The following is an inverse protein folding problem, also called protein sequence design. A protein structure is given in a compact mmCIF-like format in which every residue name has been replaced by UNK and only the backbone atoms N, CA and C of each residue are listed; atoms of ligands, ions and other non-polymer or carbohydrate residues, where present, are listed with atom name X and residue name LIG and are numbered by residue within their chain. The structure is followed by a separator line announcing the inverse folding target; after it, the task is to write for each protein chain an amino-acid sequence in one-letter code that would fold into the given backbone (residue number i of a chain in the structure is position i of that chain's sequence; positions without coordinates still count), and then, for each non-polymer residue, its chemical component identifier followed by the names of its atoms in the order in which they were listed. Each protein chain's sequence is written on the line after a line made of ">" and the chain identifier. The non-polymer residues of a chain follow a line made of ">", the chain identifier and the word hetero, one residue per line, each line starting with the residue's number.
data_IF_352862796218
#
_entry.id   IF_352862796218
#
_cell.length_a   1.000
_cell.length_b   1.000
_cell.length_c   1.000
_cell.angle_alpha   90.00
_cell.angle_beta   90.00
_cell.angle_gamma   90.00
#
_symmetry.space_group_name_H-M   'P 1'
#
loop_
_entity.id
_entity.type
_entity.pdbx_description
1 polymer ?
#
# COMPACT_ATOMS: atom_id res chain seq x y z
N UNK A 1 12.75 -34.43 3.78
CA UNK A 1 11.55 -33.99 3.08
C UNK A 1 10.93 -32.47 3.91
N UNK A 2 11.08 -32.57 5.46
CA UNK A 2 10.84 -31.79 6.27
C UNK A 2 11.71 -30.54 6.28
N UNK A 3 12.63 -30.18 5.96
CA UNK A 3 13.21 -29.26 5.54
C UNK A 3 12.55 -27.95 4.32
N UNK A 4 12.05 -28.72 3.15
CA UNK A 4 11.03 -28.01 1.95
C UNK A 4 10.40 -27.74 2.68
N UNK A 5 9.11 -27.64 3.26
CA UNK A 5 7.63 -27.24 4.35
C UNK A 5 7.98 -26.22 5.07
N UNK A 6 9.08 -26.28 6.38
CA UNK A 6 9.20 -25.28 7.53
C UNK A 6 9.80 -23.86 6.81
N UNK A 7 10.53 -24.14 5.45
CA UNK A 7 10.97 -22.95 4.47
C UNK A 7 9.38 -22.05 4.06
N UNK A 8 8.56 -23.18 3.35
CA UNK A 8 7.40 -22.26 3.27
C UNK A 8 6.58 -21.52 4.39
N UNK A 9 6.26 -22.32 4.67
CA UNK A 9 5.28 -21.67 6.15
C UNK A 9 6.52 -20.82 6.42
N UNK A 10 7.76 -20.35 7.16
CA UNK A 10 8.54 -19.47 7.35
C UNK A 10 8.41 -18.05 6.07
N UNK A 11 8.32 -18.54 5.21
CA UNK A 11 8.35 -17.82 3.88
C UNK A 11 6.92 -16.66 3.50
N UNK A 12 6.18 -17.97 3.67
CA UNK A 12 4.80 -17.46 3.98
C UNK A 12 4.26 -16.31 4.99
N UNK A 13 4.62 -16.70 6.08
CA UNK A 13 4.41 -15.53 7.38
C UNK A 13 5.69 -14.35 6.92
N UNK A 14 6.73 -14.20 6.49
CA UNK A 14 7.51 -13.15 5.92
C UNK A 14 6.69 -12.20 5.04
N UNK A 15 6.29 -12.86 4.06
CA UNK A 15 5.24 -12.39 3.23
C UNK A 15 3.71 -11.75 3.40
N UNK A 16 3.54 -12.40 4.90
CA UNK A 16 2.04 -11.40 4.99
C UNK A 16 2.25 -10.44 5.83
N UNK A 17 3.63 -10.50 6.41
CA UNK A 17 4.59 -9.73 7.33
C UNK A 17 5.12 -8.28 6.21
N UNK A 18 5.74 -8.54 5.36
CA UNK A 18 5.82 -7.89 4.24
C UNK A 18 5.01 -7.15 3.75
N UNK A 19 4.12 -7.62 3.34
CA UNK A 19 2.90 -6.89 2.12
C UNK A 19 2.13 -6.03 3.91
N UNK A 20 1.91 -6.54 4.51
CA UNK A 20 1.04 -5.76 5.63
C UNK A 20 1.84 -4.52 5.85
N UNK A 21 3.34 -4.32 6.19
CA UNK A 21 4.05 -3.91 6.30
C UNK A 21 4.48 -2.55 5.31
N UNK A 22 4.34 -3.18 4.23
CA UNK A 22 3.98 -2.55 2.79
C UNK A 22 3.29 -1.29 2.84
N UNK A 23 1.92 -2.17 2.93
CA UNK A 23 0.40 -1.34 2.93
C UNK A 23 0.14 -0.33 3.69
N UNK A 24 1.22 -0.28 5.03
CA UNK A 24 0.97 0.45 6.12
C UNK A 24 1.70 1.64 6.06
N UNK A 25 3.08 1.50 5.27
CA UNK A 25 4.18 2.22 5.47
C UNK A 25 3.96 3.32 4.24
N UNK A 26 3.60 2.68 2.66
CA UNK A 26 3.30 3.22 1.77
C UNK A 26 1.48 4.24 1.87
N UNK A 27 1.21 3.82 2.80
CA UNK A 27 -0.43 4.18 2.86
C UNK A 27 0.08 5.33 3.66
N UNK A 28 0.94 5.14 5.15
CA UNK A 28 1.16 6.46 5.94
C UNK A 28 1.92 7.56 5.27
N UNK A 29 3.40 6.61 4.50
CA UNK A 29 3.79 7.64 3.88
C UNK A 29 3.42 8.89 2.71
N UNK A 30 2.30 7.95 2.13
CA UNK A 30 1.13 8.79 0.72
C UNK A 30 0.69 9.74 1.39
N UNK A 31 -0.19 9.21 2.49
CA UNK A 31 -1.23 10.42 3.58
C UNK A 31 -0.45 11.71 4.09
N UNK A 32 0.63 11.17 4.33
CA UNK A 32 1.62 12.59 4.55
C UNK A 32 2.25 13.45 3.44
N UNK A 33 2.35 12.76 2.73
CA UNK A 33 3.02 13.27 1.72
C UNK A 33 2.32 14.46 0.72
N UNK A 34 0.44 13.91 0.81
CA UNK A 34 -0.37 14.70 0.42
C UNK A 34 -0.70 15.19 1.10
N UNK A 35 -1.07 15.60 2.37
CA UNK A 35 -1.54 16.50 3.32
C UNK A 35 -0.55 17.71 3.07
N UNK A 36 0.71 17.55 3.09
CA UNK A 36 2.01 18.44 3.02
C UNK A 36 1.70 19.31 1.64
N UNK A 37 1.10 18.09 0.78
CA UNK A 37 1.29 19.06 -0.62
C UNK A 37 0.12 20.05 -0.92
N UNK A 38 -0.95 19.64 -0.04
CA UNK A 38 -2.52 19.95 0.09
C UNK A 38 -2.57 21.59 0.90
N UNK A 39 -2.01 21.31 2.07
CA UNK A 39 -1.97 22.15 2.85
C UNK A 39 -0.74 23.36 2.97
N UNK A 40 0.54 22.79 2.20
CA UNK A 40 1.70 23.46 2.62
C UNK A 40 2.24 24.30 1.24
N UNK A 41 1.85 23.22 0.17
CA UNK A 41 3.01 23.31 -1.46
C UNK A 41 2.18 24.02 -2.00
N UNK A 42 0.44 23.39 -2.48
CA UNK A 42 -0.04 23.97 -3.65
C UNK A 42 -0.91 25.13 -3.20
N UNK A 43 -1.27 26.15 -4.01
CA UNK A 43 -2.04 27.26 -3.32
C UNK A 43 -3.54 26.87 -3.92
N UNK A 44 -4.31 27.49 -2.79
CA UNK A 44 -5.85 27.22 -2.72
C UNK A 44 -6.67 27.27 -3.68
N UNK A 45 -6.39 28.11 -4.71
CA UNK A 45 -6.90 28.58 -6.25
C UNK A 45 -6.42 27.51 -7.20
N UNK A 46 -5.43 26.95 -7.23
CA UNK A 46 -4.97 25.94 -7.82
C UNK A 46 -5.61 24.33 -7.98
N UNK A 47 -6.18 24.23 -6.29
CA UNK A 47 -6.30 22.72 -6.16
C UNK A 47 -7.03 22.00 -7.21
N UNK A 48 -8.21 22.44 -7.58
CA UNK A 48 -9.20 22.33 -8.59
C UNK A 48 -8.62 21.80 -9.62
N UNK A 49 -7.27 22.55 -10.21
CA UNK A 49 -6.60 21.68 -11.15
C UNK A 49 -5.67 20.13 -11.36
N UNK A 50 -5.14 20.65 -9.72
CA UNK A 50 -4.14 19.69 -9.41
C UNK A 50 -4.85 18.28 -8.90
N UNK A 51 -6.27 18.13 -8.56
CA UNK A 51 -7.19 17.34 -8.28
C UNK A 51 -7.77 16.16 -9.39
N UNK A 52 -7.04 16.49 -9.98
CA UNK A 52 -7.15 14.82 -11.14
C UNK A 52 -6.12 13.97 -11.29
N UNK A 53 -4.99 14.80 -11.38
CA UNK A 53 -3.37 14.26 -11.80
C UNK A 53 -3.46 13.52 -9.67
N UNK A 54 -3.52 14.29 -8.99
CA UNK A 54 -3.77 13.63 -7.33
C UNK A 54 -4.68 12.60 -7.42
N UNK A 55 -5.87 12.82 -7.35
CA UNK A 55 -6.67 11.60 -7.81
C UNK A 55 -5.97 9.96 -8.03
N UNK A 56 -5.84 10.31 -9.96
CA UNK A 56 -4.93 9.43 -10.28
C UNK A 56 -3.67 8.83 -9.05
N UNK A 57 -2.98 9.59 -8.74
CA UNK A 57 -1.74 9.08 -7.69
C UNK A 57 -2.32 8.47 -6.52
N UNK A 58 -3.34 8.66 -6.01
CA UNK A 58 -4.11 8.22 -5.09
C UNK A 58 -4.25 7.17 -4.96
N UNK A 59 -5.04 6.86 -6.33
CA UNK A 59 -5.90 6.00 -7.09
C UNK A 59 -4.60 4.08 -6.85
N UNK A 60 -3.47 4.80 -8.09
CA UNK A 60 -2.22 3.97 -8.04
C UNK A 60 -1.76 3.58 -6.53
N UNK A 61 -1.69 4.81 -5.52
CA UNK A 61 -0.92 4.20 -4.35
C UNK A 61 -1.65 3.23 -3.37
N UNK A 62 -3.16 3.70 -3.36
CA UNK A 62 -4.10 3.38 -2.25
C UNK A 62 -4.57 2.01 -3.02
N UNK A 63 -4.48 1.97 -4.22
CA UNK A 63 -4.44 0.85 -5.18
C UNK A 63 -3.55 -0.41 -4.89
N UNK A 64 -2.15 -0.41 -4.97
CA UNK A 64 -1.37 -1.04 -4.72
C UNK A 64 -1.55 -1.38 -3.65
N UNK A 65 -1.39 -0.61 -2.24
CA UNK A 65 -2.01 -0.90 -1.10
C UNK A 65 -3.42 -1.58 -0.67
N UNK A 66 -4.30 -1.63 -1.21
CA UNK A 66 -5.40 -2.41 -1.72
C UNK A 66 -4.78 -4.08 -2.29
N UNK A 67 -4.19 -3.86 -3.23
CA UNK A 67 -3.80 -5.23 -3.78
C UNK A 67 -2.61 -5.77 -3.01
N UNK A 68 -2.31 -5.35 -2.26
CA UNK A 68 -0.97 -6.00 -1.59
C UNK A 68 -1.69 -6.84 0.17
N UNK A 69 -3.46 -6.03 0.54
CA UNK A 69 -4.12 -6.88 1.36
C UNK A 69 -4.83 -7.30 1.09
N UNK A 70 -5.28 -7.97 -1.20
CA UNK A 70 -5.63 -8.76 -1.65
C UNK A 70 -5.39 -9.86 -1.54
N UNK A 71 -3.79 -10.27 -1.78
CA UNK A 71 -3.04 -10.69 -1.95
C UNK A 71 -2.65 -11.97 -0.63
N UNK A 72 -2.28 -10.90 0.24
CA UNK A 72 -2.79 -11.14 1.87
C UNK A 72 -3.94 -12.34 2.04
N UNK A 73 -4.81 -11.61 1.64
CA UNK A 73 -5.98 -12.43 2.04
C UNK A 73 -6.83 -13.92 1.52
N UNK A 74 -5.98 -13.71 -0.19
CA UNK A 74 -5.99 -15.46 -0.36
C UNK A 74 -4.89 -15.82 -0.15
N UNK A 75 -3.70 -15.52 0.01
CA UNK A 75 -2.46 -16.43 0.77
C UNK A 75 -2.91 -17.31 1.87
N UNK A 76 -4.14 -16.60 2.58
CA UNK A 76 -4.58 -17.04 3.88
C UNK A 76 -5.83 -17.95 3.50
N UNK A 77 -6.85 -17.36 2.70
CA UNK A 77 -7.83 -18.22 2.53
C UNK A 77 -7.89 -19.47 1.66
N UNK A 78 -6.59 -19.51 0.83
CA UNK A 78 -5.84 -21.05 0.16
C UNK A 78 -5.65 -22.02 1.18
N UNK A 79 -5.58 -21.88 3.05
CA UNK A 79 -6.00 -23.13 3.87
C UNK A 79 -7.03 -23.39 4.32
#
# INVERSE_FOLDING_TARGET
>A
MILMSTNKENYKKALNFGLLFYAIFVGLSGTISFAVLLFWVVPKDQISTILVPLLFIALFLYGTCALSILIRSKINKNE
#
